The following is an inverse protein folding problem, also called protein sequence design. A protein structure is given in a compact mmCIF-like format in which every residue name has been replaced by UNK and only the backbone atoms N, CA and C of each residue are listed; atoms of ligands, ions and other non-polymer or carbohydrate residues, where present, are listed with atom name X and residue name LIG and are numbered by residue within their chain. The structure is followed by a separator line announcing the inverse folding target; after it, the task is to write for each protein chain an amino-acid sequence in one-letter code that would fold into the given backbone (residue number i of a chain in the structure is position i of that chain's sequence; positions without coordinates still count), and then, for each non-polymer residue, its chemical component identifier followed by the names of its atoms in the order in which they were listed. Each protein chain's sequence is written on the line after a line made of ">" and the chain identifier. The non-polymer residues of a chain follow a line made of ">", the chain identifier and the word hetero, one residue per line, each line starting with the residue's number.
data_IF_381723055866
#
_entry.id   IF_381723055866
#
_cell.length_a   1.000
_cell.length_b   1.000
_cell.length_c   1.000
_cell.angle_alpha   90.00
_cell.angle_beta   90.00
_cell.angle_gamma   90.00
#
_symmetry.space_group_name_H-M   'P 1'
#
loop_
_entity.id
_entity.type
_entity.pdbx_description
1 polymer ?
#
# COMPACT_ATOMS: atom_id res chain seq x y z
N UNK A 1 4.74 -32.11 8.71
CA UNK A 1 3.15 -31.41 9.03
C UNK A 1 3.14 -30.61 7.81
N UNK A 2 2.44 -30.96 7.01
CA UNK A 2 1.84 -30.25 5.80
C UNK A 2 0.27 -29.56 5.95
N UNK A 3 0.51 -27.85 6.96
CA UNK A 3 -0.11 -26.91 6.64
C UNK A 3 -1.27 -27.01 5.53
N UNK A 4 -2.01 -27.39 5.58
CA UNK A 4 -3.53 -26.92 4.61
C UNK A 4 -3.54 -24.85 4.50
N UNK A 5 -2.30 -24.71 3.87
CA UNK A 5 -2.05 -23.17 3.51
C UNK A 5 -3.22 -22.56 2.39
N UNK A 6 -4.19 -22.12 3.29
CA UNK A 6 -5.33 -21.16 2.58
C UNK A 6 -4.79 -19.99 3.06
N UNK A 7 -3.62 -19.81 3.98
CA UNK A 7 -3.30 -18.89 4.18
C UNK A 7 -2.42 -17.88 3.17
N UNK A 8 -2.74 -16.74 2.51
CA UNK A 8 -2.13 -16.02 1.70
C UNK A 8 -0.92 -14.88 2.56
N UNK A 9 0.10 -15.07 2.81
CA UNK A 9 1.26 -13.89 3.67
C UNK A 9 1.27 -13.05 2.70
N UNK A 10 1.05 -11.85 3.26
CA UNK A 10 1.19 -10.48 2.64
C UNK A 10 1.65 -9.31 3.90
N UNK A 11 2.69 -8.64 2.72
CA UNK A 11 3.11 -6.97 3.54
C UNK A 11 1.89 -5.66 3.62
N UNK A 12 1.08 -5.77 5.04
CA UNK A 12 0.60 -4.75 4.70
C UNK A 12 1.07 -3.35 5.19
N UNK A 13 1.18 -2.41 4.22
CA UNK A 13 1.31 -1.11 4.04
C UNK A 13 0.04 -0.32 5.01
N UNK A 14 0.11 -0.32 6.38
CA UNK A 14 -1.39 -0.03 7.10
C UNK A 14 -1.06 2.30 7.31
N UNK A 15 0.04 2.50 7.27
CA UNK A 15 -0.40 4.12 6.88
C UNK A 15 0.91 5.09 6.00
N UNK A 16 0.28 5.85 5.08
CA UNK A 16 1.20 6.53 4.28
C UNK A 16 0.90 8.06 4.40
N UNK A 17 1.80 9.06 5.34
CA UNK A 17 1.53 10.14 4.94
C UNK A 17 2.71 11.12 4.91
N UNK A 18 2.08 12.67 4.27
CA UNK A 18 3.49 13.16 3.87
C UNK A 18 3.54 14.36 4.91
N UNK A 19 4.51 14.86 5.27
CA UNK A 19 4.36 16.46 6.12
C UNK A 19 4.09 17.40 5.26
N UNK A 20 3.42 18.23 4.73
CA UNK A 20 2.97 19.34 4.75
C UNK A 20 3.49 20.99 5.25
N UNK A 21 3.84 20.79 6.10
CA UNK A 21 4.37 22.00 7.13
C UNK A 21 5.27 22.53 5.98
N UNK A 22 6.48 21.80 5.52
CA UNK A 22 7.07 22.94 4.92
C UNK A 22 7.48 22.41 3.48
N UNK A 23 6.53 22.72 3.03
CA UNK A 23 6.37 22.50 1.19
C UNK A 23 6.86 23.66 0.32
N UNK A 24 6.94 24.57 1.38
CA UNK A 24 7.49 25.46 0.28
C UNK A 24 9.57 25.81 0.76
N UNK A 25 10.14 24.59 1.20
CA UNK A 25 11.21 24.47 1.72
C UNK A 25 12.21 23.42 1.12
N UNK A 26 11.40 22.63 0.82
CA UNK A 26 11.68 21.18 0.47
C UNK A 26 11.14 20.98 -1.03
N UNK A 27 12.45 19.81 -1.76
CA UNK A 27 11.82 19.38 -2.47
C UNK A 27 11.18 18.80 -2.73
N UNK A 28 9.33 18.91 -3.41
CA UNK A 28 8.54 18.08 -2.96
C UNK A 28 8.90 16.69 -3.33
N UNK A 29 9.18 15.56 -1.67
CA UNK A 29 9.13 14.17 -2.08
C UNK A 29 7.55 13.57 -2.39
N UNK A 30 7.58 12.97 -3.68
CA UNK A 30 6.68 12.61 -4.46
C UNK A 30 5.82 11.43 -3.38
N UNK A 31 4.85 10.93 -3.87
CA UNK A 31 4.40 9.57 -2.73
C UNK A 31 5.25 8.58 -3.48
N UNK A 32 5.65 8.24 -4.88
CA UNK A 32 6.25 7.11 -5.52
C UNK A 32 7.52 7.06 -4.64
N UNK A 33 8.18 7.99 -4.52
CA UNK A 33 9.69 8.17 -3.43
C UNK A 33 9.22 7.47 -2.15
N UNK A 34 8.20 7.92 -1.72
CA UNK A 34 7.80 7.33 -0.58
C UNK A 34 7.28 5.77 -0.60
N UNK A 35 6.56 5.72 -1.38
CA UNK A 35 6.12 4.33 -2.02
C UNK A 35 7.35 3.00 -2.46
N UNK A 36 8.08 4.09 -2.83
CA UNK A 36 10.17 2.99 -3.29
C UNK A 36 10.43 2.88 -2.07
N UNK A 37 10.29 3.49 -0.68
CA UNK A 37 11.40 3.63 0.26
C UNK A 37 10.87 2.60 1.22
N UNK A 38 9.43 2.67 1.28
CA UNK A 38 8.74 1.41 1.58
C UNK A 38 8.79 -0.25 1.27
N UNK A 39 8.87 0.00 -0.40
CA UNK A 39 9.28 -1.19 -0.93
C UNK A 39 10.88 -1.40 -0.78
N UNK A 40 11.70 -0.37 -0.25
CA UNK A 40 13.24 -0.91 -0.09
C UNK A 40 13.25 -1.17 0.85
N UNK A 41 12.57 -1.15 2.36
CA UNK A 41 12.20 -2.12 3.40
C UNK A 41 11.44 -3.18 3.12
N UNK A 42 10.57 -3.46 3.01
CA UNK A 42 9.44 -4.77 2.59
C UNK A 42 11.00 -5.76 1.62
N UNK A 43 11.64 -5.27 0.71
CA UNK A 43 12.18 -6.50 -0.16
C UNK A 43 13.14 -7.28 0.45
N UNK A 44 13.43 -6.59 1.46
CA UNK A 44 14.97 -7.77 2.64
C UNK A 44 14.34 -8.67 3.26
N UNK A 45 13.31 -8.06 3.39
CA UNK A 45 12.20 -9.14 4.25
C UNK A 45 11.50 -9.83 3.24
N UNK A 46 10.93 -9.47 2.50
CA UNK A 46 10.38 -10.50 1.24
C UNK A 46 11.47 -11.53 0.71
N UNK A 47 12.81 -11.35 1.11
CA UNK A 47 13.74 -12.14 0.44
C UNK A 47 14.12 -13.06 1.38
N UNK A 48 13.59 -12.57 2.57
CA UNK A 48 14.15 -13.97 3.59
C UNK A 48 12.91 -14.78 4.13
N UNK A 49 12.06 -14.43 3.91
CA UNK A 49 10.56 -15.08 4.69
C UNK A 49 9.70 -15.50 3.38
N UNK A 50 10.00 -14.87 1.97
CA UNK A 50 8.70 -14.95 1.41
C UNK A 50 7.27 -14.03 1.33
N UNK A 51 6.40 -14.19 1.10
CA UNK A 51 5.01 -13.33 0.59
C UNK A 51 4.94 -12.86 -0.51
N UNK A 52 3.62 -12.81 -1.23
CA UNK A 52 3.33 -13.10 -2.42
C UNK A 52 3.06 -11.33 -2.66
N UNK A 53 2.09 -10.63 -1.84
CA UNK A 53 1.88 -9.56 -1.95
C UNK A 53 2.43 -8.43 -1.30
N UNK A 54 2.15 -7.33 -1.55
CA UNK A 54 2.22 -5.87 -0.50
C UNK A 54 0.67 -5.26 -0.93
N UNK A 55 -0.13 -5.30 -0.11
CA UNK A 55 -1.66 -4.71 0.42
C UNK A 55 -1.82 -2.99 0.76
N UNK A 56 -2.88 -2.66 0.67
CA UNK A 56 -2.76 -1.16 1.14
C UNK A 56 -4.61 -1.14 0.89
N UNK A 57 -4.51 -0.05 1.98
CA UNK A 57 -6.22 0.12 1.82
C UNK A 57 -6.34 1.52 1.55
N UNK A 58 -6.96 2.06 0.64
CA UNK A 58 -6.93 3.84 0.13
C UNK A 58 -8.77 3.82 0.21
N UNK A 59 -8.54 5.29 0.88
CA UNK A 59 -9.88 5.65 1.14
C UNK A 59 -10.32 6.31 -0.44
N UNK A 60 -12.15 5.45 -0.76
CA UNK A 60 -12.30 5.94 -2.24
C UNK A 60 -12.98 7.11 -2.40
N UNK A 61 -13.01 8.00 -1.87
CA UNK A 61 -12.89 9.56 -2.00
C UNK A 61 -11.51 10.48 -2.44
N UNK A 62 -10.71 9.72 -2.39
CA UNK A 62 -9.10 10.14 -2.20
C UNK A 62 -8.62 9.26 -4.06
N UNK A 63 -9.68 10.06 -4.89
CA UNK A 63 -9.36 9.61 -5.90
C UNK A 63 -7.96 9.37 -6.71
N UNK A 64 -6.93 10.55 -6.44
CA UNK A 64 -5.98 10.70 -6.91
C UNK A 64 -4.96 9.98 -6.20
N UNK A 65 -5.20 9.53 -4.83
CA UNK A 65 -4.26 8.93 -4.12
C UNK A 65 -4.09 7.33 -4.77
N UNK A 66 -4.99 6.63 -5.47
CA UNK A 66 -5.42 5.57 -5.41
C UNK A 66 -4.91 5.55 -7.03
N UNK A 67 -4.58 6.38 -7.44
CA UNK A 67 -4.29 7.02 -9.26
C UNK A 67 -3.01 6.47 -9.24
N UNK A 68 -2.67 7.29 -8.39
CA UNK A 68 -1.09 7.14 -7.66
C UNK A 68 -0.86 6.04 -7.39
N UNK A 69 -1.33 4.80 -6.53
CA UNK A 69 -1.41 3.67 -6.00
C UNK A 69 -0.94 2.45 -7.63
N UNK A 70 -2.15 3.06 -8.66
CA UNK A 70 -2.23 2.40 -9.60
C UNK A 70 -1.12 2.42 -10.76
N UNK A 71 -0.74 3.63 -10.70
CA UNK A 71 0.30 4.21 -11.70
C UNK A 71 1.51 3.44 -10.75
N UNK A 72 1.99 2.99 -9.64
CA UNK A 72 2.87 2.22 -8.56
C UNK A 72 2.57 0.95 -8.86
N UNK A 73 1.87 0.24 -9.34
CA UNK A 73 1.32 -1.38 -9.82
C UNK A 73 0.60 -1.95 -9.06
N UNK A 74 0.12 -1.20 -8.21
CA UNK A 74 -1.47 -1.58 -7.11
C UNK A 74 -2.31 -1.61 -8.06
N UNK A 75 -3.26 -2.85 -7.93
CA UNK A 75 -4.17 -3.25 -8.34
C UNK A 75 -5.81 -3.28 -7.14
N UNK A 76 -6.71 -2.51 -7.51
CA UNK A 76 -7.82 -2.93 -7.04
C UNK A 76 -8.39 -4.28 -6.60
N UNK A 77 -9.10 -4.57 -5.83
CA UNK A 77 -9.31 -5.87 -5.61
C UNK A 77 -10.94 -6.23 -5.37
N UNK A 78 -11.08 -5.36 -3.90
CA UNK A 78 -12.42 -5.25 -3.12
C UNK A 78 -12.45 -3.74 -3.07
N UNK A 79 -14.03 -3.55 -2.80
CA UNK A 79 -14.58 -2.18 -2.12
C UNK A 79 -15.22 -2.87 -0.65
N UNK A 80 -15.10 -2.02 0.60
CA UNK A 80 -15.27 -2.02 1.43
C UNK A 80 -15.85 -1.00 1.98
N UNK A 81 -16.85 -0.85 2.77
CA UNK A 81 -17.96 -0.09 3.37
C UNK A 81 -17.81 -0.53 4.74
N UNK A 82 -17.31 0.53 6.05
CA UNK A 82 -17.14 0.41 7.01
C UNK A 82 -18.42 0.61 7.57
N UNK A 83 -18.17 0.63 8.90
CA UNK A 83 -20.14 0.58 9.80
C UNK A 83 -20.22 2.78 9.92
N UNK A 84 -18.71 3.23 9.89
CA UNK A 84 -19.00 4.63 10.04
C UNK A 84 -19.38 4.97 8.85
N UNK A 85 -19.46 4.27 7.53
CA UNK A 85 -20.02 4.65 6.07
C UNK A 85 -18.88 5.17 5.03
N UNK A 86 -17.55 5.13 5.90
CA UNK A 86 -16.38 5.36 5.30
C UNK A 86 -15.73 4.01 4.08
N UNK A 87 -15.42 4.11 2.77
CA UNK A 87 -15.83 3.50 1.91
C UNK A 87 -13.86 3.00 1.52
N UNK A 88 -13.51 2.20 1.76
CA UNK A 88 -12.16 1.89 1.49
C UNK A 88 -12.11 0.79 0.00
N UNK A 89 -11.11 0.99 -0.96
CA UNK A 89 -10.93 0.74 -1.89
C UNK A 89 -9.26 -0.33 -1.15
N UNK A 90 -9.12 -1.57 -1.58
CA UNK A 90 -8.07 -2.50 -0.98
C UNK A 90 -7.53 -2.81 -2.70
N UNK A 91 -6.17 -2.37 -2.05
CA UNK A 91 -5.03 -2.69 -2.96
C UNK A 91 -3.92 -3.07 -3.11
N UNK A 92 -3.69 -4.15 -4.25
CA UNK A 92 -2.24 -5.27 -4.04
C UNK A 92 -1.39 -4.87 -4.61
N UNK A 93 -0.27 -4.96 -4.30
CA UNK A 93 1.14 -5.51 -5.44
C UNK A 93 1.52 -6.47 -5.08
N UNK A 94 1.81 -7.51 -6.80
CA UNK A 94 2.79 -8.15 -6.94
C UNK A 94 3.85 -8.35 -6.62
N UNK A 95 4.93 -8.62 -6.39
CA UNK A 95 6.50 -8.39 -6.30
C UNK A 95 7.20 -8.99 -7.26
#
# INVERSE_FOLDING_TARGET
>A
MFSNSKDLSAYLIGQISKNFKYSQYLTFISINEILNAAQTIILPSHKNIGGRFIFLDCKKENSKVAALYESNGFKSYQEITMSDGSTYLQMVKIF
#
